data_IF_776930711916
#
_entry.id   IF_776930711916
#
_cell.length_a   1.000
_cell.length_b   1.000
_cell.length_c   1.000
_cell.angle_alpha   90.00
_cell.angle_beta   90.00
_cell.angle_gamma   90.00
#
_symmetry.space_group_name_H-M   'P 1'
#
loop_
_entity.id
_entity.type
_entity.pdbx_description
1 polymer ?
#
# COMPACT_ATOMS: atom_id res chain seq x y z
N UNK A 1 -24.79 8.35 0.30
CA UNK A 1 -24.54 9.54 0.71
C UNK A 1 -23.82 10.22 2.02
N UNK A 2 -23.13 11.14 1.76
CA UNK A 2 -22.75 11.48 2.61
C UNK A 2 -23.22 12.51 3.93
N UNK A 3 -24.27 12.18 4.48
CA UNK A 3 -25.34 12.67 5.70
C UNK A 3 -25.79 11.73 6.20
N UNK A 4 -25.42 10.56 5.87
CA UNK A 4 -25.66 8.92 6.53
C UNK A 4 -27.54 8.91 6.80
N UNK A 5 -28.64 9.58 5.99
CA UNK A 5 -29.97 9.25 5.80
C UNK A 5 -29.92 8.19 5.15
N UNK A 6 -31.22 7.45 5.75
CA UNK A 6 -31.72 6.45 4.29
C UNK A 6 -32.02 6.61 3.02
N UNK A 7 -31.78 5.72 2.02
CA UNK A 7 -32.08 5.91 0.77
C UNK A 7 -31.74 4.88 -0.44
N UNK A 8 -32.98 4.41 -0.34
CA UNK A 8 -32.87 3.05 -0.96
C UNK A 8 -31.66 2.56 -1.87
N UNK A 9 -31.08 3.45 -2.50
CA UNK A 9 -30.00 3.58 -3.81
C UNK A 9 -28.57 3.46 -2.58
N UNK A 10 -28.49 3.87 -1.14
CA UNK A 10 -27.30 4.31 -0.42
C UNK A 10 -27.24 2.87 0.61
N UNK A 11 -26.30 1.87 -0.64
CA UNK A 11 -26.22 0.64 -0.02
C UNK A 11 -24.60 0.49 0.08
N UNK A 12 -23.83 -0.41 1.49
CA UNK A 12 -22.27 -0.39 1.51
C UNK A 12 -22.49 -1.85 1.90
N UNK A 13 -20.99 -2.43 1.60
CA UNK A 13 -20.54 -3.19 2.31
C UNK A 13 -19.53 -3.17 3.22
N UNK A 14 -19.53 -4.41 4.48
CA UNK A 14 -18.60 -4.11 5.44
C UNK A 14 -17.08 -4.31 5.15
N UNK A 15 -16.59 -4.47 3.60
CA UNK A 15 -15.37 -4.38 3.30
C UNK A 15 -15.16 -2.88 2.42
N UNK A 16 -16.35 -2.27 1.99
CA UNK A 16 -16.73 -1.13 1.32
C UNK A 16 -16.14 0.00 2.62
N UNK A 17 -16.48 -0.02 3.84
CA UNK A 17 -16.50 0.68 4.51
C UNK A 17 -14.99 0.57 5.39
N UNK A 18 -14.60 -0.84 5.14
CA UNK A 18 -13.40 -1.15 5.75
C UNK A 18 -12.29 -0.19 5.22
N UNK A 19 -12.63 -0.18 3.32
CA UNK A 19 -11.79 0.54 2.90
C UNK A 19 -12.01 2.23 2.88
N UNK A 20 -13.44 2.68 2.69
CA UNK A 20 -13.28 4.00 2.77
C UNK A 20 -12.87 4.47 4.42
N UNK A 21 -12.72 3.60 5.88
CA UNK A 21 -12.29 3.79 6.80
C UNK A 21 -10.40 3.63 7.06
N UNK A 22 -10.22 3.25 5.87
CA UNK A 22 -8.45 2.52 5.59
C UNK A 22 -8.23 4.08 5.37
N UNK A 23 -8.56 4.68 4.48
CA UNK A 23 -8.33 6.27 3.99
C UNK A 23 -8.59 6.93 5.04
N UNK A 24 -9.56 7.21 5.52
CA UNK A 24 -9.98 7.52 6.34
C UNK A 24 -8.78 8.19 7.17
N UNK A 25 -8.77 7.11 7.71
CA UNK A 25 -7.48 6.89 9.47
C UNK A 25 -6.35 7.49 9.02
N UNK A 26 -6.31 7.70 7.64
CA UNK A 26 -4.41 8.06 7.60
C UNK A 26 -4.69 9.78 7.46
N UNK A 27 -5.91 10.74 7.87
CA UNK A 27 -6.08 12.39 7.97
C UNK A 27 -6.19 12.30 9.93
N UNK A 28 -5.14 13.08 9.91
CA UNK A 28 -5.00 13.40 11.48
C UNK A 28 -5.49 13.88 11.82
N UNK A 29 -6.83 14.76 11.42
CA UNK A 29 -7.94 15.58 11.89
C UNK A 29 -9.27 14.71 12.33
N UNK A 30 -9.24 13.98 10.96
CA UNK A 30 -10.31 12.62 10.89
C UNK A 30 -10.05 11.87 12.64
N UNK A 31 -8.62 11.19 12.35
CA UNK A 31 -8.26 10.38 13.49
C UNK A 31 -8.34 11.38 15.34
N UNK A 32 -8.19 12.48 15.28
CA UNK A 32 -8.66 13.14 16.37
C UNK A 32 -9.97 13.30 16.32
N UNK A 33 -10.84 13.98 15.61
CA UNK A 33 -12.24 13.62 16.17
C UNK A 33 -13.04 12.36 16.11
N UNK A 34 -12.79 11.74 15.56
CA UNK A 34 -13.09 10.13 15.77
C UNK A 34 -12.79 9.57 17.30
N UNK A 35 -11.43 9.82 17.29
CA UNK A 35 -11.13 9.68 18.79
C UNK A 35 -11.13 10.38 20.09
N UNK A 36 -12.01 11.31 20.11
CA UNK A 36 -12.50 13.30 20.99
C UNK A 36 -12.99 12.05 21.67
N UNK A 37 -13.58 11.75 23.11
CA UNK A 37 -14.14 11.14 24.28
C UNK A 37 -15.48 12.30 24.21
N UNK A 38 -14.95 13.53 24.93
CA UNK A 38 -15.75 15.09 25.41
C UNK A 38 -15.15 16.05 24.58
N UNK A 39 -15.92 16.80 23.69
CA UNK A 39 -15.57 18.37 23.13
C UNK A 39 -16.65 19.18 23.95
N UNK A 40 -16.27 20.19 24.03
CA UNK A 40 -17.12 21.30 24.73
C UNK A 40 -17.55 22.26 23.46
N UNK A 41 -18.34 22.75 22.84
CA UNK A 41 -18.21 23.90 21.72
C UNK A 41 -18.44 25.02 22.69
N UNK A 42 -17.65 26.21 22.63
CA UNK A 42 -17.86 27.45 23.22
C UNK A 42 -19.04 28.38 23.08
N UNK A 43 -18.81 29.21 24.21
CA UNK A 43 -20.49 30.09 23.93
C UNK A 43 -20.36 30.39 22.40
N UNK A 44 -21.74 30.83 21.94
CA UNK A 44 -21.90 31.74 21.02
C UNK A 44 -22.77 32.95 20.87
N UNK A 45 -22.69 33.75 19.65
CA UNK A 45 -23.80 34.87 19.93
C UNK A 45 -25.47 34.43 20.08
N UNK A 46 -25.49 33.27 19.45
CA UNK A 46 -27.01 32.18 19.49
C UNK A 46 -27.37 31.71 20.81
N UNK A 47 -26.52 31.42 21.53
CA UNK A 47 -25.88 30.04 23.01
C UNK A 47 -24.93 30.72 23.99
N UNK A 48 -25.50 31.25 24.75
CA UNK A 48 -25.01 31.57 25.68
C UNK A 48 -24.01 30.57 26.58
N UNK A 49 -24.31 29.75 26.52
CA UNK A 49 -23.55 28.21 27.63
C UNK A 49 -23.25 27.55 26.97
N UNK A 50 -21.64 27.06 27.37
CA UNK A 50 -20.79 26.27 26.83
C UNK A 50 -21.99 24.87 26.37
N UNK A 51 -22.12 24.51 24.97
CA UNK A 51 -22.68 22.95 25.06
C UNK A 51 -21.87 21.59 24.90
N UNK A 52 -21.99 20.57 25.79
CA UNK A 52 -20.84 19.52 25.88
C UNK A 52 -21.54 18.38 25.05
N UNK A 53 -20.64 17.85 23.96
CA UNK A 53 -20.72 16.91 23.43
C UNK A 53 -19.93 15.49 23.79
N UNK A 54 -20.27 14.45 23.73
CA UNK A 54 -19.62 13.38 24.42
C UNK A 54 -20.15 12.50 23.52
N UNK A 55 -18.79 11.56 22.77
CA UNK A 55 -18.75 10.64 22.21
C UNK A 55 -19.61 9.26 22.25
N UNK A 56 -20.39 8.82 21.12
CA UNK A 56 -21.07 8.00 21.71
C UNK A 56 -21.17 6.27 21.54
N UNK A 57 -19.55 6.28 20.80
CA UNK A 57 -18.57 5.56 20.71
C UNK A 57 -18.19 4.59 22.10
N UNK A 58 -18.84 3.21 22.26
CA UNK A 58 -18.93 2.83 23.82
C UNK A 58 -17.56 2.00 24.24
N UNK A 59 -16.66 2.16 22.90
CA UNK A 59 -15.66 1.46 23.06
C UNK A 59 -14.35 2.51 23.56
N UNK A 60 -14.60 3.43 23.61
CA UNK A 60 -13.87 4.64 24.05
C UNK A 60 -14.60 5.71 24.73
N UNK A 61 -15.47 5.58 24.61
CA UNK A 61 -16.73 6.87 25.65
C UNK A 61 -17.08 6.07 26.75
N UNK A 62 -16.58 6.27 28.09
CA UNK A 62 -17.33 5.72 29.17
C UNK A 62 -18.98 6.39 29.31
N UNK A 63 -19.51 7.33 28.36
CA UNK A 63 -20.60 8.29 28.52
C UNK A 63 -22.34 7.28 28.66
N UNK A 64 -21.96 6.31 28.60
CA UNK A 64 -23.46 5.08 28.48
C UNK A 64 -23.07 3.81 29.39
N UNK A 65 -22.13 4.23 29.97
CA UNK A 65 -21.26 3.10 31.14
C UNK A 65 -19.61 2.37 30.77
N UNK A 66 -19.20 1.85 31.43
CA UNK A 66 -17.61 1.40 31.04
C UNK A 66 -17.48 -0.13 30.86
N UNK A 67 -18.77 -1.25 30.41
CA UNK A 67 -18.70 -2.10 29.92
C UNK A 67 -18.02 -2.64 28.52
N UNK A 68 -18.09 -1.80 27.69
CA UNK A 68 -17.70 -1.62 26.55
C UNK A 68 -16.65 -0.90 26.31
N UNK A 69 -15.85 -0.50 27.30
CA UNK A 69 -14.58 0.15 27.00
C UNK A 69 -13.62 -1.12 26.00
N UNK A 70 -12.84 -0.42 25.59
CA UNK A 70 -11.75 -1.89 24.99
C UNK A 70 -10.54 -0.68 24.74
N UNK A 71 -9.58 -1.38 25.76
CA UNK A 71 -7.69 -0.36 25.67
C UNK A 71 -7.56 -0.24 24.81
N UNK A 72 -7.26 -0.86 23.75
CA UNK A 72 -6.71 -0.45 22.66
C UNK A 72 -7.93 0.32 21.48
N UNK A 73 -8.80 1.04 22.09
CA UNK A 73 -9.48 1.47 21.02
C UNK A 73 -9.36 2.90 20.67
N UNK A 74 -8.98 3.42 19.54
CA UNK A 74 -8.23 4.79 19.52
C UNK A 74 -9.66 5.51 18.87
N UNK A 75 -10.55 4.97 18.59
CA UNK A 75 -11.94 5.94 18.05
C UNK A 75 -12.54 5.34 16.84
N UNK A 76 -13.64 6.20 16.72
CA UNK A 76 -14.54 4.84 15.91
C UNK A 76 -15.97 5.68 15.51
N UNK A 77 -17.20 5.08 14.66
CA UNK A 77 -18.12 5.89 14.61
C UNK A 77 -19.82 4.60 14.90
N UNK A 78 -20.45 5.20 15.40
CA UNK A 78 -21.97 4.52 15.80
C UNK A 78 -23.01 4.56 14.42
N UNK A 79 -23.51 3.43 14.09
CA UNK A 79 -24.61 3.89 13.30
C UNK A 79 -25.85 2.88 13.47
N UNK A 80 -27.11 3.47 13.39
CA UNK A 80 -28.26 3.71 13.09
C UNK A 80 -29.19 3.56 12.25
N UNK A 81 -29.81 3.06 11.54
CA UNK A 81 -31.40 2.92 10.99
C UNK A 81 -32.56 2.00 11.37
N UNK A 82 -33.35 2.29 11.13
CA UNK A 82 -34.53 0.95 10.97
C UNK A 82 -34.11 0.00 9.88
N UNK A 83 -33.59 -0.15 8.62
CA UNK A 83 -33.07 -0.60 7.63
C UNK A 83 -31.75 -1.26 8.16
N UNK A 84 -30.96 -0.79 8.72
CA UNK A 84 -29.16 -0.89 8.88
C UNK A 84 -29.35 -1.64 10.30
N UNK A 85 -30.11 -1.64 10.77
CA UNK A 85 -29.90 -2.06 12.43
C UNK A 85 -28.33 -0.94 13.17
N UNK A 86 -28.30 -1.87 14.00
CA UNK A 86 -26.68 -1.41 14.39
C UNK A 86 -25.61 -1.48 13.98
N UNK A 87 -24.71 -0.46 13.51
CA UNK A 87 -23.45 -0.63 12.82
C UNK A 87 -22.85 -0.09 13.38
N UNK A 88 -21.43 -0.41 13.44
CA UNK A 88 -20.19 0.22 14.20
C UNK A 88 -19.11 -0.01 13.44
N UNK A 89 -18.14 1.02 13.31
CA UNK A 89 -16.93 0.80 12.57
C UNK A 89 -16.06 1.49 13.73
N UNK A 90 -14.40 0.62 14.34
CA UNK A 90 -14.20 0.78 15.17
C UNK A 90 -12.81 0.79 14.45
N UNK A 91 -11.81 2.05 15.45
CA UNK A 91 -10.44 1.81 14.96
C UNK A 91 -9.49 0.77 16.20
N UNK A 92 -8.49 0.23 16.54
CA UNK A 92 -8.10 0.09 17.61
C UNK A 92 -6.54 -0.17 16.96
N UNK A 93 -5.60 0.00 17.80
CA UNK A 93 -4.42 -0.05 18.14
C UNK A 93 -3.25 -0.62 18.88
N UNK A 94 -2.57 -1.70 18.63
CA UNK A 94 -1.25 -2.38 19.50
C UNK A 94 -0.49 -2.72 19.36
N UNK A 95 0.92 -2.63 19.41
CA UNK A 95 2.09 -3.24 19.45
C UNK A 95 2.67 -2.68 18.27
N UNK A 96 2.28 -0.95 17.52
CA UNK A 96 2.03 -0.67 16.49
C UNK A 96 1.27 -0.97 15.21
N UNK A 97 0.59 -2.23 15.32
CA UNK A 97 -0.74 -2.43 14.35
C UNK A 97 -2.08 -1.63 14.25
N UNK A 98 -2.19 -1.43 13.51
CA UNK A 98 -3.47 -0.40 13.60
C UNK A 98 -4.86 -1.49 12.51
N UNK A 99 -5.53 -1.58 13.49
CA UNK A 99 -6.73 -2.08 12.78
C UNK A 99 -8.21 -1.58 13.00
N UNK A 100 -8.84 -1.68 12.16
CA UNK A 100 -10.60 -1.55 11.59
C UNK A 100 -11.45 -2.61 11.38
N UNK A 101 -11.98 -2.80 11.93
CA UNK A 101 -13.11 -3.42 12.53
C UNK A 101 -14.70 -2.90 12.32
N UNK A 102 -15.35 -3.71 10.89
CA UNK A 102 -16.66 -3.38 10.89
C UNK A 102 -17.62 -4.18 10.69
N UNK A 103 -18.77 -4.18 11.69
CA UNK A 103 -19.95 -4.48 12.14
C UNK A 103 -21.12 -3.94 11.67
N UNK A 104 -21.69 -4.63 10.90
CA UNK A 104 -23.15 -4.62 10.38
C UNK A 104 -24.53 -5.00 10.88
N UNK A 105 -25.45 -4.20 11.08
CA UNK A 105 -26.79 -5.53 11.14
C UNK A 105 -26.85 -6.21 12.34
N UNK A 106 -26.21 -5.52 13.32
CA UNK A 106 -26.07 -6.23 14.62
C UNK A 106 -27.22 -6.04 15.63
N UNK A 107 -27.71 -7.02 17.00
CA UNK A 107 -28.22 -6.53 17.62
C UNK A 107 -27.88 -5.26 18.56
N UNK A 108 -28.56 -5.08 19.64
CA UNK A 108 -28.14 -3.55 20.28
C UNK A 108 -27.83 -4.12 21.38
N UNK A 109 -26.30 -3.44 21.00
CA UNK A 109 -24.90 -4.25 22.61
C UNK A 109 -24.38 -5.13 21.62
N UNK A 110 -24.80 -5.75 20.83
CA UNK A 110 -23.64 -7.09 19.80
C UNK A 110 -22.66 -5.94 19.48
N UNK A 111 -22.60 -4.99 18.80
CA UNK A 111 -21.72 -4.79 17.66
C UNK A 111 -20.08 -4.53 18.56
N UNK A 112 -20.85 -4.34 19.83
CA UNK A 112 -19.35 -4.17 20.68
C UNK A 112 -19.00 -5.13 21.13
N UNK A 113 -19.58 -6.36 21.55
CA UNK A 113 -18.89 -7.93 21.60
C UNK A 113 -18.40 -8.04 20.89
N UNK A 114 -18.82 -8.34 19.42
CA UNK A 114 -18.33 -8.69 18.00
C UNK A 114 -17.23 -8.13 17.89
N UNK A 115 -17.16 -6.86 17.96
CA UNK A 115 -15.92 -5.72 17.98
C UNK A 115 -14.73 -6.21 18.77
N UNK A 116 -15.04 -6.18 20.10
CA UNK A 116 -14.10 -6.99 21.14
C UNK A 116 -13.33 -8.37 20.64
N UNK A 117 -13.92 -9.30 20.12
CA UNK A 117 -14.24 -10.37 20.00
C UNK A 117 -13.16 -10.65 18.49
N UNK A 118 -13.14 -9.84 17.77
CA UNK A 118 -12.77 -9.66 16.02
C UNK A 118 -11.48 -9.18 16.40
N UNK A 119 -11.22 -7.72 17.19
CA UNK A 119 -10.28 -7.62 17.57
C UNK A 119 -8.69 -8.11 18.70
N UNK A 120 -9.57 -8.95 19.75
CA UNK A 120 -8.60 -9.99 20.95
C UNK A 120 -7.80 -11.37 19.63
N UNK A 121 -9.04 -11.50 18.90
CA UNK A 121 -8.47 -12.55 18.05
C UNK A 121 -7.28 -11.79 16.32
N UNK A 122 -7.33 -11.09 16.16
CA UNK A 122 -6.21 -10.46 15.69
C UNK A 122 -5.34 -10.27 16.02
N UNK A 123 -5.15 -9.71 17.04
CA UNK A 123 -3.95 -9.21 18.00
C UNK A 123 -3.25 -10.53 18.85
N UNK A 124 -4.40 -11.18 18.91
CA UNK A 124 -3.44 -12.77 19.33
C UNK A 124 -2.67 -13.01 18.25
N UNK A 125 -3.98 -13.59 17.48
CA UNK A 125 -3.29 -14.55 16.21
C UNK A 125 -2.49 -14.16 15.20
N UNK A 126 -2.11 -12.48 15.24
CA UNK A 126 -1.35 -11.52 13.75
C UNK A 126 -0.38 -11.23 14.61
N UNK A 127 0.69 -10.65 13.84
CA UNK A 127 2.24 -10.22 14.28
C UNK A 127 2.52 -9.25 13.31
N UNK A 128 2.73 -7.76 13.52
CA UNK A 128 3.58 -7.44 12.37
C UNK A 128 5.04 -7.27 12.42
N UNK A 129 5.60 -7.31 11.40
CA UNK A 129 7.00 -7.61 11.05
C UNK A 129 7.35 -6.37 10.07
N UNK A 130 8.82 -5.39 10.56
CA UNK A 130 9.12 -4.30 9.86
C UNK A 130 9.98 -4.98 8.85
N UNK A 131 9.57 -4.75 7.67
CA UNK A 131 10.70 -5.34 6.28
C UNK A 131 11.98 -4.97 6.52
N UNK A 132 12.03 -3.74 6.82
CA UNK A 132 13.58 -3.72 6.50
C UNK A 132 14.63 -4.04 7.52
N UNK A 133 14.23 -4.16 9.37
CA UNK A 133 14.92 -4.75 10.13
C UNK A 133 14.90 -6.12 10.43
N UNK A 134 13.75 -7.21 9.28
CA UNK A 134 13.87 -8.74 8.71
C UNK A 134 14.14 -9.13 7.90
N UNK A 135 14.32 -8.22 6.61
CA UNK A 135 14.52 -8.75 5.19
C UNK A 135 16.55 -9.15 5.23
N UNK A 136 17.01 -10.08 5.40
CA UNK A 136 18.25 -10.45 5.51
C UNK A 136 18.32 -11.34 3.72
N UNK A 137 17.59 -11.35 3.22
CA UNK A 137 17.88 -11.95 1.85
C UNK A 137 18.25 -11.08 0.85
N UNK A 138 18.18 -9.60 1.26
CA UNK A 138 19.12 -8.81 0.28
C UNK A 138 19.53 -7.57 0.64
N UNK A 139 20.42 -8.09 1.84
CA UNK A 139 21.62 -7.57 2.88
C UNK A 139 22.51 -8.30 2.12
N UNK A 140 23.27 -7.07 1.62
CA UNK A 140 24.32 -7.08 0.89
C UNK A 140 25.64 -7.98 1.81
N UNK A 141 25.67 -9.88 1.63
CA UNK A 141 26.25 -10.79 2.16
C UNK A 141 27.87 -10.46 1.53
N UNK A 142 28.45 -9.75 1.01
CA UNK A 142 29.86 -8.82 1.13
C UNK A 142 30.50 -8.22 1.80
N UNK A 143 30.19 -8.79 3.03
CA UNK A 143 31.36 -8.47 4.11
C UNK A 143 32.11 -9.49 4.48
N UNK A 144 32.36 -9.96 3.28
CA UNK A 144 33.90 -10.52 2.73
C UNK A 144 34.52 -9.00 2.62
N UNK A 145 35.91 -9.19 2.99
CA UNK A 145 36.74 -7.99 2.71
C UNK A 145 37.44 -8.43 1.74
N UNK A 146 36.98 -7.61 0.37
CA UNK A 146 37.21 -7.37 -0.79
C UNK A 146 37.57 -6.16 -0.63
N UNK A 147 38.64 -5.41 -0.73
CA UNK A 147 39.20 -4.15 -0.53
C UNK A 147 39.12 -3.29 -1.96
N UNK A 148 38.78 -3.88 -2.98
CA UNK A 148 38.42 -3.11 -4.31
C UNK A 148 37.05 -2.59 -4.53
N UNK A 149 35.99 -3.49 -3.90
CA UNK A 149 34.45 -2.83 -3.67
C UNK A 149 33.98 -2.49 -2.57
N UNK A 150 34.77 -2.14 -1.62
CA UNK A 150 34.53 -1.78 0.06
C UNK A 150 33.44 -0.23 0.16
N UNK A 151 33.57 0.27 -0.86
CA UNK A 151 32.56 1.59 -0.95
C UNK A 151 31.34 1.38 -1.42
N UNK A 152 30.73 0.14 -2.11
CA UNK A 152 29.64 -0.35 -2.45
C UNK A 152 28.61 -0.61 -1.37
N UNK A 153 28.76 0.70 -0.31
CA UNK A 153 27.64 1.21 0.34
C UNK A 153 26.31 1.12 -0.23
N UNK A 154 25.36 0.13 0.04
CA UNK A 154 24.06 -0.10 -0.47
C UNK A 154 23.67 1.08 -1.42
N UNK A 155 23.23 0.82 -2.56
CA UNK A 155 23.12 1.72 -3.24
C UNK A 155 21.44 1.73 -2.95
N UNK A 156 21.07 0.25 -2.89
CA UNK A 156 19.31 0.37 -3.01
C UNK A 156 18.99 -0.48 -1.54
N UNK A 157 18.20 0.30 -0.56
CA UNK A 157 17.68 -0.11 0.48
C UNK A 157 16.17 -0.64 0.72
N UNK A 158 15.74 -1.94 1.09
CA UNK A 158 14.50 -1.51 2.05
C UNK A 158 14.06 -0.22 2.43
N UNK A 159 12.69 0.24 2.35
CA UNK A 159 12.10 1.78 2.83
C UNK A 159 11.97 1.00 4.64
N UNK A 160 12.40 2.10 5.15
CA UNK A 160 11.95 1.86 6.82
C UNK A 160 11.14 1.36 7.14
N UNK A 161 9.96 1.88 6.77
CA UNK A 161 8.55 2.06 7.43
C UNK A 161 7.63 0.93 6.58
N UNK A 162 8.06 0.17 5.63
CA UNK A 162 7.57 -1.08 5.17
C UNK A 162 7.54 -2.16 6.46
N UNK A 163 6.02 -2.81 6.34
CA UNK A 163 5.42 -3.35 7.21
C UNK A 163 4.48 -5.08 6.32
N UNK A 164 4.66 -5.99 7.07
CA UNK A 164 3.88 -6.70 6.60
C UNK A 164 3.17 -7.86 8.00
N UNK A 165 1.78 -8.35 7.46
CA UNK A 165 1.68 -8.76 8.79
C UNK A 165 1.14 -10.22 8.41
N UNK A 166 2.15 -11.47 9.56
CA UNK A 166 1.46 -12.68 9.48
C UNK A 166 1.37 -13.35 11.00
N UNK A 167 0.74 -14.70 10.67
CA UNK A 167 0.09 -15.50 11.60
C UNK A 167 1.34 -15.31 12.77
N UNK A 168 0.75 -15.55 13.67
CA UNK A 168 1.72 -15.08 14.97
C UNK A 168 2.52 -16.62 14.79
N UNK A 169 2.44 -17.99 14.57
CA UNK A 169 3.16 -18.72 14.55
C UNK A 169 4.38 -18.81 13.33
N UNK A 170 4.42 -17.85 12.25
CA UNK A 170 4.87 -17.82 11.39
C UNK A 170 5.83 -17.08 11.37
N UNK A 171 7.47 -16.92 10.61
CA UNK A 171 8.63 -16.27 11.16
C UNK A 171 8.45 -15.57 9.88
N UNK A 172 9.41 -14.42 9.92
CA UNK A 172 9.33 -13.63 8.96
C UNK A 172 9.74 -14.42 7.56
N UNK A 173 11.07 -15.01 7.78
CA UNK A 173 11.49 -16.17 6.59
C UNK A 173 10.80 -17.03 6.13
N UNK A 174 9.53 -17.54 6.60
CA UNK A 174 8.70 -18.68 6.06
C UNK A 174 7.78 -17.78 4.66
N UNK A 175 8.00 -15.99 4.42
CA UNK A 175 7.65 -15.60 3.58
C UNK A 175 8.42 -16.27 1.74
N UNK A 176 7.50 -16.34 1.31
CA UNK A 176 7.83 -16.39 -0.26
C UNK A 176 7.95 -14.58 -1.12
N UNK A 177 8.99 -14.44 -1.60
CA UNK A 177 9.13 -12.87 -2.21
C UNK A 177 9.02 -12.76 -3.23
N UNK A 178 8.77 -11.99 -4.20
CA UNK A 178 8.41 -11.78 -5.71
C UNK A 178 9.15 -10.27 -5.66
N UNK A 179 9.99 -9.85 -6.76
CA UNK A 179 10.28 -8.23 -6.76
C UNK A 179 9.03 -7.54 -8.31
N UNK A 180 8.88 -6.87 -7.81
CA UNK A 180 7.65 -6.13 -8.90
C UNK A 180 8.57 -4.97 -9.18
N UNK A 181 9.10 -4.84 -10.71
CA UNK A 181 9.38 -3.58 -11.06
C UNK A 181 8.56 -2.54 -12.17
N UNK A 182 7.31 -2.95 -11.95
CA UNK A 182 6.17 -1.99 -12.48
C UNK A 182 5.82 -0.53 -12.26
N UNK A 183 6.42 -0.25 -10.82
CA UNK A 183 6.12 0.60 -9.92
C UNK A 183 7.75 1.61 -9.99
N UNK A 184 8.80 1.32 -10.64
CA UNK A 184 9.93 1.29 -10.86
C UNK A 184 10.11 2.82 -11.38
N UNK A 185 10.54 3.46 -10.17
CA UNK A 185 10.90 5.01 -11.03
C UNK A 185 11.29 6.08 -9.81
N UNK A 186 11.97 7.28 -10.14
CA UNK A 186 12.05 8.51 -9.27
C UNK A 186 13.65 7.26 -8.28
N UNK A 187 13.33 7.47 -7.17
CA UNK A 187 13.50 6.72 -6.33
C UNK A 187 13.43 5.18 -6.11
N UNK A 188 11.94 4.86 -6.49
CA UNK A 188 12.17 3.45 -6.50
C UNK A 188 12.78 3.00 -7.60
N UNK A 189 13.71 1.80 -6.95
CA UNK A 189 13.82 0.50 -8.05
C UNK A 189 13.42 -0.88 -8.17
N UNK A 190 12.41 -0.77 -7.15
CA UNK A 190 11.73 -1.82 -7.31
C UNK A 190 10.12 -1.81 -6.21
N UNK A 191 9.27 -2.81 -5.98
CA UNK A 191 8.84 -3.42 -5.33
C UNK A 191 9.13 -4.87 -4.67
N UNK A 192 9.08 -5.45 -3.16
CA UNK A 192 9.20 -6.41 -2.88
C UNK A 192 7.42 -7.13 -2.55
N UNK A 193 7.24 -7.93 -3.22
CA UNK A 193 5.84 -8.51 -2.67
C UNK A 193 6.02 -9.71 -1.84
N UNK A 194 5.47 -9.48 -0.40
CA UNK A 194 5.79 -10.36 0.11
C UNK A 194 4.58 -11.74 0.14
N UNK A 195 4.88 -12.95 0.00
CA UNK A 195 3.52 -13.94 0.31
C UNK A 195 3.81 -14.78 1.37
N UNK A 196 2.64 -15.49 2.42
CA UNK A 196 2.23 -16.59 3.21
C UNK A 196 0.96 -17.67 2.53
N UNK A 197 1.48 -18.99 2.80
CA UNK A 197 0.40 -19.45 2.31
C UNK A 197 -0.53 -19.35 0.69
N UNK A 198 -0.06 -18.67 -0.17
CA UNK A 198 -0.67 -18.45 -1.23
C UNK A 198 -0.79 -16.71 -1.36
N UNK A 199 -0.93 -16.37 0.00
CA UNK A 199 -1.63 -15.19 -0.19
C UNK A 199 -0.65 -13.84 0.04
N UNK A 200 -0.77 -12.89 -0.94
CA UNK A 200 0.04 -11.57 -0.54
C UNK A 200 -0.34 -11.06 1.22
N UNK A 201 0.62 -11.00 2.02
CA UNK A 201 0.74 -10.36 3.10
C UNK A 201 1.52 -9.17 3.35
N UNK A 202 2.18 -8.28 2.49
CA UNK A 202 2.56 -6.82 2.40
C UNK A 202 3.21 -6.62 1.32
N UNK A 203 3.87 -5.36 1.04
CA UNK A 203 4.77 -5.14 0.22
C UNK A 203 5.85 -4.23 0.54
N UNK A 204 7.09 -3.83 0.14
CA UNK A 204 8.07 -2.90 0.55
C UNK A 204 8.74 -2.59 -0.40
N UNK A 205 9.16 -1.27 -0.66
CA UNK A 205 9.66 -0.48 -2.22
C UNK A 205 11.12 -0.72 -1.24
N UNK A 206 11.90 -1.07 -2.45
CA UNK A 206 13.25 -1.24 -3.00
C UNK A 206 14.11 0.45 -3.19
N UNK A 207 13.98 1.41 -2.31
CA UNK A 207 14.69 2.76 -2.52
C UNK A 207 16.22 2.96 -3.13
N UNK A 208 16.65 3.93 -3.56
CA UNK A 208 17.91 4.39 -3.58
C UNK A 208 18.36 4.62 -2.33
N UNK A 209 19.10 4.52 -1.93
CA UNK A 209 19.93 5.54 -0.85
C UNK A 209 20.74 6.67 -0.59
N UNK A 210 20.97 6.83 -2.08
CA UNK A 210 21.25 8.64 -2.70
C UNK A 210 22.72 8.47 -2.59
N UNK A 211 23.23 7.00 -2.12
CA UNK A 211 24.92 7.07 -2.41
C UNK A 211 25.35 7.62 -4.31
N UNK A 212 26.34 7.76 -3.82
CA UNK A 212 26.49 8.22 -5.24
C UNK A 212 27.38 7.19 -6.09
N UNK A 213 27.15 6.69 -7.05
CA UNK A 213 27.63 5.56 -7.57
C UNK A 213 28.90 6.24 -8.30
N UNK A 214 30.44 5.32 -7.72
CA UNK A 214 31.31 6.00 -8.33
C UNK A 214 30.99 6.03 -9.87
N UNK A 215 31.38 7.38 -10.68
CA UNK A 215 31.70 7.19 -12.12
C UNK A 215 32.92 6.73 -12.96
N UNK A 216 33.18 5.45 -12.62
CA UNK A 216 33.88 4.85 -13.40
C UNK A 216 34.05 5.31 -15.07
N UNK A 217 35.17 6.07 -15.28
CA UNK A 217 35.27 6.80 -16.60
C UNK A 217 35.20 5.61 -17.70
N UNK A 218 34.79 4.69 -17.86
CA UNK A 218 34.47 4.07 -19.08
C UNK A 218 34.05 4.67 -20.64
N UNK A 219 34.47 5.06 -21.21
CA UNK A 219 34.39 5.71 -21.97
C UNK A 219 35.25 7.03 -22.34
N UNK A 220 35.07 7.51 -22.07
CA UNK A 220 36.33 9.10 -22.16
C UNK A 220 37.77 8.89 -22.30
N UNK A 221 38.03 8.13 -23.30
CA UNK A 221 39.53 8.56 -24.32
C UNK A 221 39.39 7.16 -25.04
N UNK A 222 38.54 7.24 -26.12
CA UNK A 222 38.84 6.52 -27.15
C UNK A 222 40.10 8.03 -28.03
N UNK A 223 40.85 7.76 -27.67
CA UNK A 223 42.36 9.03 -28.20
C UNK A 223 41.95 9.36 -29.52
N UNK A 224 42.15 9.77 -29.96
CA UNK A 224 42.02 10.64 -31.61
C UNK A 224 43.33 9.62 -32.08
N UNK A 225 42.44 8.38 -32.87
CA UNK A 225 43.52 8.04 -33.97
C UNK A 225 44.54 8.97 -34.94
N UNK A 226 45.10 9.26 -34.11
CA UNK A 226 45.90 9.83 -35.80
C UNK A 226 46.19 9.21 -36.60
N UNK A 227 45.54 9.69 -38.00
CA UNK A 227 45.46 9.09 -39.23
C UNK A 227 47.12 9.69 -39.45
N UNK A 228 48.00 8.89 -39.68
CA UNK A 228 49.39 8.65 -40.53
C UNK A 228 48.95 8.12 -42.00
N UNK A 229 48.98 9.37 -42.24
CA UNK A 229 49.09 9.72 -43.96
C UNK A 229 50.28 8.70 -44.52
N UNK A 230 50.14 7.38 -45.00
CA UNK A 230 50.64 7.00 -46.15
C UNK A 230 50.47 5.62 -46.35
N UNK A 231 50.41 5.59 -47.78
CA UNK A 231 50.27 4.93 -49.17
C UNK A 231 49.27 4.43 -50.11
N UNK A 232 49.88 4.99 -51.18
CA UNK A 232 49.16 4.99 -52.13
C UNK A 232 49.10 3.62 -52.71
N UNK A 233 48.32 3.44 -53.92
CA UNK A 233 48.00 2.55 -54.76
C UNK A 233 47.41 1.14 -54.95
N UNK A 234 46.46 1.02 -55.85
CA UNK A 234 46.26 0.72 -57.59
C UNK A 234 44.63 0.01 -56.93
N UNK A 235 44.27 0.17 -57.74
CA UNK A 235 43.49 -0.12 -59.30
C UNK A 235 42.62 -1.82 -59.08
N UNK A 236 41.64 -1.65 -59.40
CA UNK A 236 40.89 -2.03 -60.56
C UNK A 236 39.28 -2.17 -60.22
N UNK A 237 38.84 -1.94 -61.35
CA UNK A 237 37.19 -2.12 -61.48
C UNK A 237 36.72 -3.23 -61.70
N UNK A 238 35.13 -3.82 -60.71
CA UNK A 238 34.35 -4.22 -62.53
C UNK A 238 33.29 -3.82 -61.69
N UNK A 239 32.55 -3.02 -62.78
CA UNK A 239 30.81 -3.09 -62.68
C UNK A 239 30.10 -4.20 -63.07
N UNK A 240 28.99 -4.56 -62.47
CA UNK A 240 27.46 -4.60 -62.98
C UNK A 240 26.46 -5.04 -62.15
N UNK A 241 25.52 -4.20 -61.98
CA UNK A 241 24.48 -3.57 -63.01
C UNK A 241 23.12 -5.06 -62.93
N UNK A 242 21.93 -4.07 -62.65
CA UNK A 242 21.16 -4.82 -63.00
C UNK A 242 19.68 -4.96 -61.74
N UNK A 243 18.82 -4.39 -60.96
CA UNK A 243 17.34 -4.03 -61.48
C UNK A 243 16.94 -5.51 -61.12
N UNK A 244 15.82 -5.55 -60.43
CA UNK A 244 14.44 -5.13 -60.76
C UNK A 244 13.37 -4.70 -59.62
N UNK A 245 12.18 -4.23 -59.79
CA UNK A 245 11.16 -3.69 -59.27
C UNK A 245 10.00 -5.07 -59.45
N UNK A 246 9.55 -4.70 -57.75
CA UNK A 246 8.03 -5.13 -58.61
C UNK A 246 7.08 -4.71 -56.89
N UNK A 247 6.18 -4.14 -56.76
CA UNK A 247 4.93 -3.60 -56.33
C UNK A 247 4.17 -4.94 -56.23
N UNK A 248 3.42 -4.77 -54.93
CA UNK A 248 2.20 -5.20 -54.64
C UNK A 248 1.72 -5.28 -53.71
N UNK A 249 0.71 -4.47 -53.09
CA UNK A 249 -0.90 -4.24 -52.81
C UNK A 249 -1.42 -4.91 -51.81
N UNK A 250 -1.98 -4.53 -50.70
CA UNK A 250 -2.92 -4.45 -49.96
C UNK A 250 -3.97 -5.49 -50.00
N UNK A 251 -4.33 -5.41 -48.50
CA UNK A 251 -5.80 -6.17 -48.36
C UNK A 251 -6.07 -5.95 -46.69
N UNK A 252 -7.11 -5.11 -47.06
CA UNK A 252 -7.99 -4.86 -45.04
C UNK A 252 -8.88 -6.04 -44.80
N UNK A 253 -8.64 -6.52 -43.68
CA UNK A 253 -10.38 -6.83 -43.42
C UNK A 253 -10.49 -6.69 -41.79
N UNK A 254 -11.36 -5.80 -41.54
CA UNK A 254 -11.95 -5.41 -40.14
C UNK A 254 -12.50 -6.72 -39.57
N UNK A 255 -12.78 -7.06 -38.91
CA UNK A 255 -13.96 -7.66 -38.05
C UNK A 255 -13.31 -7.46 -36.35
N UNK A 256 -14.79 -6.41 -35.75
CA UNK A 256 -14.25 -6.34 -34.28
C UNK A 256 -15.53 -7.41 -33.75
N UNK A 257 -14.79 -7.50 -32.41
CA UNK A 257 -15.70 -8.07 -31.68
C UNK A 257 -15.52 -8.02 -30.00
N UNK A 258 -16.26 -6.95 -29.67
CA UNK A 258 -16.47 -6.34 -28.16
C UNK A 258 -17.00 -7.54 -27.07
N UNK A 259 -16.05 -8.38 -26.56
CA UNK A 259 -16.04 -9.05 -25.44
C UNK A 259 -16.99 -8.41 -24.14
N UNK A 260 -17.98 -8.22 -23.70
CA UNK A 260 -18.62 -7.92 -22.69
C UNK A 260 -18.01 -8.42 -21.01
N UNK A 261 -18.25 -7.41 -20.20
CA UNK A 261 -17.76 -8.34 -18.68
C UNK A 261 -18.54 -9.02 -18.25
N UNK A 262 -18.54 -10.04 -17.55
CA UNK A 262 -19.25 -10.93 -16.96
C UNK A 262 -19.25 -10.58 -15.41
N UNK A 263 -20.34 -9.56 -15.40
CA UNK A 263 -21.02 -9.75 -14.07
C UNK A 263 -22.57 -9.12 -14.82
N UNK A 264 -23.40 -10.34 -14.97
CA UNK A 264 -24.98 -10.33 -15.32
C UNK A 264 -25.34 -11.37 -15.43
N UNK A 265 -25.21 -12.59 -14.20
CA UNK A 265 -26.31 -14.00 -14.10
C UNK A 265 -26.55 -14.31 -12.51
N UNK A 266 -27.71 -13.68 -12.65
CA UNK A 266 -28.41 -14.12 -11.33
C UNK A 266 -27.74 -13.39 -9.77
#
# INVERSE_FOLDING_TARGET
NCNGLPDPAHVVSARDMALISREAIKNSMFRKIVGTVRYEIPPTNKHADPTPLNNHHQMISAYKGRQNLYEYCIGGKTGWTSDAGNTLVTFAEKDGMTLICVVMNCTAGGQYADTRTLFDYCFENFKLYNVAQNETRYENTNKQENTLFTEWNAFAKVEDDAQIILPAAANFLDTQTDVNYDQAGGSILGTLVYSYGGRQVGTANVVTTGAKVAEYPFGEKSGTIQKSESAKENDTSVAADSSDKTKSDAAKNDIGKKKKPFYQQK
#
